data_IF_956672666061
#
_entry.id   IF_956672666061
#
_cell.length_a   1.000
_cell.length_b   1.000
_cell.length_c   1.000
_cell.angle_alpha   90.00
_cell.angle_beta   90.00
_cell.angle_gamma   90.00
#
_symmetry.space_group_name_H-M   'P 1'
#
loop_
_entity.id
_entity.type
_entity.pdbx_description
1 polymer ?
#
# COMPACT_ATOMS: atom_id res chain seq x y z
N UNK A 1 -12.20 8.75 20.98
CA UNK A 1 -10.98 9.03 19.83
C UNK A 1 -11.92 7.62 19.34
N UNK A 2 -11.77 7.96 17.98
CA UNK A 2 -12.33 6.34 16.52
C UNK A 2 -10.94 6.04 16.33
N UNK A 3 -11.27 5.19 16.21
CA UNK A 3 -10.09 4.01 15.82
C UNK A 3 -10.69 3.64 14.42
N UNK A 4 -9.50 2.99 13.35
CA UNK A 4 -9.31 2.71 12.07
C UNK A 4 -8.79 1.41 11.96
N UNK A 5 -9.71 0.31 11.48
CA UNK A 5 -8.88 -0.79 11.04
C UNK A 5 -7.73 -0.87 10.27
N UNK A 6 -6.60 -1.92 10.06
CA UNK A 6 -5.88 -1.60 8.90
C UNK A 6 -5.99 -3.62 7.85
N UNK A 7 -6.52 -3.81 7.56
CA UNK A 7 -6.71 -5.09 6.53
C UNK A 7 -5.41 -5.27 6.38
N UNK A 8 -4.82 -5.34 6.63
CA UNK A 8 -3.46 -6.20 6.25
C UNK A 8 -2.92 -6.98 7.42
N UNK A 9 -1.86 -7.51 6.78
CA UNK A 9 -0.87 -7.94 7.90
C UNK A 9 0.44 -7.88 7.69
N UNK A 10 0.53 -7.07 6.67
CA UNK A 10 2.23 -6.56 6.31
C UNK A 10 2.45 -5.57 7.27
N UNK A 11 3.65 -6.07 7.26
CA UNK A 11 4.78 -4.61 8.83
C UNK A 11 4.56 -3.70 7.61
N UNK A 12 5.07 -3.50 6.46
CA UNK A 12 6.19 -2.56 5.91
C UNK A 12 4.84 -1.60 5.52
N UNK A 13 3.62 -2.61 5.08
CA UNK A 13 2.47 -1.44 4.70
C UNK A 13 1.78 -0.76 6.24
N UNK A 14 1.48 -1.61 7.36
CA UNK A 14 1.13 -0.81 8.65
C UNK A 14 1.81 0.25 9.32
N UNK A 15 3.42 0.60 8.93
CA UNK A 15 4.34 1.46 9.49
C UNK A 15 4.28 2.10 8.62
N UNK A 16 4.30 2.14 6.75
CA UNK A 16 3.77 3.25 6.04
C UNK A 16 2.76 4.04 6.38
N UNK A 17 1.52 3.60 6.84
CA UNK A 17 -0.02 3.92 6.40
C UNK A 17 0.24 4.78 8.03
N UNK A 18 0.61 4.27 9.51
CA UNK A 18 0.64 5.37 10.61
C UNK A 18 1.59 6.21 10.07
N UNK A 19 2.64 6.24 9.54
CA UNK A 19 3.49 7.56 9.42
C UNK A 19 2.53 9.08 8.14
N UNK A 20 1.39 8.22 7.58
CA UNK A 20 0.76 9.53 6.64
C UNK A 20 0.08 9.62 7.63
N UNK A 21 -0.73 8.96 9.05
CA UNK A 21 -2.01 8.80 9.36
C UNK A 21 -1.91 9.26 10.85
N UNK A 22 -0.32 10.26 11.26
CA UNK A 22 0.18 10.13 12.85
C UNK A 22 -0.68 10.73 13.90
N UNK A 23 -1.75 10.98 13.56
CA UNK A 23 -2.63 11.37 14.78
C UNK A 23 -3.76 10.60 15.09
N UNK A 24 -4.13 9.55 13.90
CA UNK A 24 -5.14 8.51 14.23
C UNK A 24 -4.24 7.08 15.04
N UNK A 25 -5.36 6.13 15.66
CA UNK A 25 -5.36 4.97 16.28
C UNK A 25 -5.48 4.12 15.23
N UNK A 26 -4.54 3.33 15.45
CA UNK A 26 -5.21 1.85 14.27
C UNK A 26 -5.19 0.88 14.94
N UNK A 27 -5.89 0.07 14.62
CA UNK A 27 -6.17 -1.52 15.58
C UNK A 27 -5.71 -2.51 14.49
N UNK A 28 -4.99 -3.32 14.14
CA UNK A 28 -4.27 -4.43 12.75
C UNK A 28 -5.41 -5.61 13.01
N UNK A 29 -5.40 -6.96 12.30
CA UNK A 29 -6.50 -8.03 12.08
C UNK A 29 -6.60 -8.74 13.56
N UNK A 30 -5.21 -8.97 14.46
CA UNK A 30 -4.25 -9.50 15.33
C UNK A 30 -5.70 -8.70 16.18
N UNK A 31 -5.67 -7.54 16.75
CA UNK A 31 -5.78 -6.47 17.65
C UNK A 31 -7.54 -6.58 17.63
N UNK A 32 -8.28 -7.46 16.41
CA UNK A 32 -9.84 -7.22 16.45
C UNK A 32 -10.17 -8.80 16.51
N UNK A 33 -9.34 -9.82 16.39
CA UNK A 33 -9.46 -11.27 16.50
C UNK A 33 -9.89 -11.75 15.40
N UNK A 34 -9.72 -10.98 14.45
CA UNK A 34 -9.65 -11.38 12.76
C UNK A 34 -8.48 -12.38 12.36
N UNK A 35 -8.64 -13.84 11.87
CA UNK A 35 -7.78 -14.95 11.91
C UNK A 35 -7.83 -15.61 10.46
N UNK A 36 -9.37 -15.10 9.78
CA UNK A 36 -9.30 -15.94 8.46
C UNK A 36 -8.40 -14.82 7.10
N UNK A 37 -7.82 -16.19 6.56
CA UNK A 37 -7.59 -15.74 5.04
C UNK A 37 -8.29 -15.02 4.33
N UNK A 38 -8.00 -13.88 3.50
CA UNK A 38 -9.00 -13.24 2.79
C UNK A 38 -8.45 -13.35 1.53
N UNK A 39 -8.94 -14.22 0.35
CA UNK A 39 -8.75 -14.64 -0.96
C UNK A 39 -8.42 -13.40 -1.69
N UNK A 40 -7.24 -13.07 -2.49
CA UNK A 40 -7.36 -11.82 -3.41
C UNK A 40 -6.95 -12.56 -4.20
N UNK A 41 -7.92 -13.04 -5.28
CA UNK A 41 -8.41 -13.62 -6.81
C UNK A 41 -8.94 -12.66 -7.77
N UNK A 42 -9.01 -11.30 -7.45
CA UNK A 42 -8.97 -10.03 -8.23
C UNK A 42 -7.88 -9.92 -9.10
N UNK A 43 -8.65 -9.58 -10.44
CA UNK A 43 -8.24 -9.34 -11.79
C UNK A 43 -7.24 -7.89 -11.42
N UNK A 44 -7.29 -7.17 -10.79
CA UNK A 44 -6.61 -5.43 -10.31
C UNK A 44 -6.71 -5.26 -9.31
N UNK A 45 -5.93 -4.40 -8.93
CA UNK A 45 -5.41 -3.95 -7.20
C UNK A 45 -6.77 -3.24 -7.28
N UNK A 46 -7.50 -3.07 -7.50
CA UNK A 46 -8.81 -2.10 -6.88
C UNK A 46 -9.59 -2.85 -6.44
N UNK A 47 -9.95 -4.13 -7.36
CA UNK A 47 -10.77 -5.10 -6.55
C UNK A 47 -10.25 -6.03 -5.78
N UNK A 48 -8.89 -6.16 -5.51
CA UNK A 48 -8.61 -6.66 -4.45
C UNK A 48 -8.48 -6.23 -2.99
N UNK A 49 -8.02 -4.75 -3.02
CA UNK A 49 -8.12 -3.56 -2.48
C UNK A 49 -9.73 -3.43 -1.77
N UNK A 50 -10.76 -3.71 -2.47
CA UNK A 50 -12.20 -3.17 -2.35
C UNK A 50 -12.60 -5.14 -1.54
N UNK A 51 -12.21 -6.10 -2.03
CA UNK A 51 -12.28 -7.14 -1.64
C UNK A 51 -12.10 -7.34 -0.16
N UNK A 52 -10.81 -6.76 0.23
CA UNK A 52 -10.33 -7.15 1.73
C UNK A 52 -10.59 -5.98 2.43
N UNK A 53 -10.95 -4.81 1.92
CA UNK A 53 -11.52 -4.03 2.74
C UNK A 53 -13.29 -4.30 3.64
N UNK A 54 -14.03 -4.72 2.21
CA UNK A 54 -15.01 -5.73 2.63
C UNK A 54 -15.17 -6.58 3.50
N UNK A 55 -14.52 -7.39 3.63
CA UNK A 55 -14.46 -8.51 4.31
C UNK A 55 -14.23 -8.19 5.73
N UNK A 56 -13.13 -7.52 6.02
CA UNK A 56 -12.72 -6.80 7.41
C UNK A 56 -13.61 -6.00 7.83
N UNK A 57 -14.40 -5.14 7.01
CA UNK A 57 -15.81 -4.14 7.37
C UNK A 57 -16.87 -4.88 7.94
N UNK A 58 -17.22 -6.11 7.18
CA UNK A 58 -18.34 -7.09 7.72
C UNK A 58 -18.10 -7.75 9.12
N UNK A 59 -16.48 -8.16 9.26
CA UNK A 59 -16.57 -8.95 10.54
C UNK A 59 -16.31 -7.87 11.46
N UNK A 60 -15.98 -6.43 11.30
CA UNK A 60 -15.89 -5.13 12.25
C UNK A 60 -17.12 -4.83 12.39
N UNK A 61 -18.10 -5.11 11.70
CA UNK A 61 -19.66 -4.68 11.61
C UNK A 61 -20.38 -6.08 12.53
N UNK A 62 -19.73 -7.14 12.55
CA UNK A 62 -20.55 -8.52 13.20
C UNK A 62 -20.10 -8.00 14.55
N UNK A 63 -18.95 -7.75 15.08
CA UNK A 63 -18.19 -8.02 16.49
C UNK A 63 -18.89 -6.00 17.02
N UNK A 64 -19.52 -5.89 16.43
CA UNK A 64 -20.04 -4.79 16.72
C UNK A 64 -19.21 -3.06 17.40
N UNK A 65 -18.52 -3.24 16.28
CA UNK A 65 -17.28 -2.25 16.75
C UNK A 65 -17.26 -0.83 15.67
N UNK A 66 -17.09 0.33 16.25
CA UNK A 66 -17.47 1.25 15.33
C UNK A 66 -16.45 1.95 15.17
N UNK A 67 -15.90 1.34 13.99
CA UNK A 67 -14.62 1.04 13.42
C UNK A 67 -14.58 1.88 12.09
N UNK A 68 -13.98 2.74 11.23
CA UNK A 68 -13.74 2.88 9.87
C UNK A 68 -12.41 1.44 9.37
N UNK A 69 -12.19 0.87 8.34
CA UNK A 69 -11.56 -0.04 7.94
C UNK A 69 -10.42 0.58 6.58
N UNK A 70 -9.07 0.64 6.69
CA UNK A 70 -8.46 0.81 5.17
C UNK A 70 -7.69 -0.54 5.13
N UNK A 71 -8.03 -0.56 3.48
CA UNK A 71 -7.08 -1.70 2.65
C UNK A 71 -6.16 -1.01 1.99
N UNK A 72 -5.27 -1.64 1.63
CA UNK A 72 -4.74 -0.97 -0.09
C UNK A 72 -4.09 -2.57 -0.56
N UNK A 73 -4.39 -2.47 -1.53
CA UNK A 73 -3.26 -3.25 -2.81
C UNK A 73 -2.66 -2.73 -3.24
N UNK A 74 -1.35 -3.17 -3.48
CA UNK A 74 -0.07 -2.30 -4.52
C UNK A 74 0.94 -3.55 -5.15
N UNK A 75 1.76 -2.76 -6.02
CA UNK A 75 2.23 -3.50 -6.66
C UNK A 75 3.50 -2.73 -7.59
N UNK A 76 4.16 -3.30 -8.23
CA UNK A 76 5.57 -2.76 -9.25
C UNK A 76 4.53 -2.99 -10.88
N UNK A 77 4.77 -1.76 -11.75
CA UNK A 77 4.62 -2.81 -13.13
C UNK A 77 5.42 -2.38 -13.80
N UNK A 78 5.84 -3.41 -14.91
CA UNK A 78 7.03 -2.98 -15.50
C UNK A 78 6.36 -2.65 -17.17
N UNK A 79 6.79 -1.96 -17.85
CA UNK A 79 6.31 -1.97 -18.83
C UNK A 79 6.46 -3.07 -19.96
N UNK A 80 7.95 -3.12 -19.92
CA UNK A 80 8.81 -3.93 -21.07
C UNK A 80 8.54 -5.78 -20.91
N UNK A 81 7.68 -5.33 -20.09
CA UNK A 81 7.41 -6.85 -19.05
C UNK A 81 5.90 -7.44 -19.42
N UNK A 82 4.96 -6.75 -20.12
CA UNK A 82 3.66 -6.84 -19.90
C UNK A 82 2.64 -6.17 -18.90
N UNK A 83 3.50 -5.11 -17.77
CA UNK A 83 3.30 -4.65 -16.84
C UNK A 83 3.48 -5.64 -15.47
N UNK A 84 4.19 -6.83 -15.82
CA UNK A 84 4.29 -7.91 -14.89
C UNK A 84 5.25 -7.24 -13.72
N UNK A 85 5.24 -7.34 -12.39
CA UNK A 85 4.61 -8.63 -11.60
C UNK A 85 3.17 -8.10 -11.62
N UNK A 86 2.82 -6.59 -11.69
CA UNK A 86 1.70 -6.08 -11.21
C UNK A 86 0.53 -6.95 -10.27
N UNK A 87 -0.46 -7.27 -9.63
CA UNK A 87 -1.09 -7.88 -8.93
C UNK A 87 -0.31 -8.98 -8.24
N UNK A 88 0.36 -9.80 -8.81
CA UNK A 88 1.64 -10.82 -8.17
C UNK A 88 2.60 -10.39 -7.70
N UNK A 89 2.79 -8.45 -7.60
CA UNK A 89 3.86 -8.39 -7.07
C UNK A 89 4.98 -8.86 -5.50
N UNK A 90 3.67 -9.38 -4.84
CA UNK A 90 4.12 -9.92 -3.36
C UNK A 90 4.61 -11.26 -3.38
N UNK A 91 3.64 -12.31 -4.43
CA UNK A 91 4.19 -13.68 -4.92
C UNK A 91 4.64 -13.81 -6.11
N UNK A 92 5.17 -12.89 -6.78
CA UNK A 92 5.91 -13.08 -8.22
C UNK A 92 7.02 -14.30 -8.75
N UNK A 93 7.79 -14.70 -7.51
CA UNK A 93 8.72 -15.78 -7.72
C UNK A 93 8.16 -16.92 -6.91
N UNK A 94 7.66 -16.59 -5.84
CA UNK A 94 7.17 -17.59 -4.59
C UNK A 94 8.51 -17.39 -3.97
N UNK A 95 9.51 -16.86 -4.10
CA UNK A 95 10.11 -17.25 -2.90
C UNK A 95 10.69 -15.86 -2.41
N UNK A 96 9.76 -15.20 -1.74
CA UNK A 96 10.03 -13.92 -1.49
C UNK A 96 10.71 -12.29 -2.15
N UNK A 97 11.21 -11.76 -1.21
CA UNK A 97 10.97 -10.12 -1.99
C UNK A 97 12.59 -10.60 -3.11
N UNK A 98 13.13 -11.73 -2.59
CA UNK A 98 14.73 -11.12 -3.48
C UNK A 98 14.04 -12.26 -4.62
N UNK A 99 13.74 -13.10 -4.36
CA UNK A 99 13.27 -13.57 -5.61
C UNK A 99 12.84 -13.07 -6.43
N UNK A 100 11.43 -12.36 -6.08
CA UNK A 100 10.75 -11.46 -6.77
C UNK A 100 12.12 -10.68 -7.54
N UNK A 101 12.45 -9.39 -7.07
CA UNK A 101 13.73 -9.13 -7.62
C UNK A 101 14.88 -9.56 -8.61
N UNK A 102 14.90 -10.67 -8.34
CA UNK A 102 15.98 -11.49 -9.13
C UNK A 102 14.80 -11.92 -10.24
N UNK A 103 13.98 -12.44 -10.18
CA UNK A 103 12.79 -12.66 -11.42
C UNK A 103 12.74 -11.30 -12.26
N UNK A 104 12.21 -10.33 -11.84
CA UNK A 104 12.28 -8.99 -12.40
C UNK A 104 13.57 -8.39 -13.04
N UNK A 105 14.44 -8.43 -12.80
CA UNK A 105 16.27 -8.39 -13.52
C UNK A 105 16.49 -9.36 -14.66
N UNK A 106 16.15 -10.54 -14.32
CA UNK A 106 16.67 -11.41 -15.09
C UNK A 106 15.48 -11.30 -16.44
N UNK A 107 14.62 -10.83 -16.13
CA UNK A 107 13.30 -10.81 -17.49
C UNK A 107 13.75 -9.72 -18.24
N UNK A 108 14.42 -8.96 -17.49
CA UNK A 108 15.08 -7.34 -17.89
C UNK A 108 16.42 -7.43 -18.81
N UNK A 109 16.77 -8.47 -19.00
CA UNK A 109 18.64 -8.91 -19.39
C UNK A 109 18.23 -8.50 -21.03
N UNK A 110 19.43 -7.80 -21.29
CA UNK A 110 19.26 -7.68 -22.51
C UNK A 110 17.60 -6.51 -23.06
N UNK A 111 17.24 -6.11 -22.44
CA UNK A 111 16.07 -4.91 -22.10
C UNK A 111 16.98 -3.57 -22.18
N UNK A 112 16.47 -2.62 -23.02
CA UNK A 112 16.44 -1.49 -22.79
C UNK A 112 15.62 0.12 -22.43
N UNK A 113 14.32 -0.66 -22.33
CA UNK A 113 13.28 0.06 -22.31
C UNK A 113 12.80 -0.85 -20.53
N UNK A 114 13.30 0.07 -19.52
CA UNK A 114 13.31 -0.13 -18.36
C UNK A 114 12.53 0.71 -17.21
N UNK A 115 11.03 1.41 -18.04
CA UNK A 115 10.32 2.07 -17.53
C UNK A 115 8.94 0.92 -16.70
N UNK A 116 9.02 1.60 -15.16
CA UNK A 116 8.26 1.27 -14.34
C UNK A 116 7.09 2.02 -13.90
N UNK A 117 6.16 1.71 -13.79
CA UNK A 117 5.45 2.56 -12.12
C UNK A 117 5.66 1.86 -10.71
N UNK A 118 5.35 2.24 -9.48
CA UNK A 118 4.52 1.63 -8.37
C UNK A 118 3.13 1.96 -8.51
N UNK A 119 2.32 1.40 -8.37
CA UNK A 119 0.96 1.84 -8.23
C UNK A 119 -0.20 1.12 -6.66
N UNK A 120 -0.90 1.39 -6.69
CA UNK A 120 -1.38 1.25 -5.00
C UNK A 120 -2.83 2.17 -5.01
N UNK A 121 -3.64 0.65 -4.94
CA UNK A 121 -5.08 1.54 -4.70
C UNK A 121 -5.36 1.12 -2.68
N UNK A 122 -5.90 2.38 -2.84
CA UNK A 122 -6.18 2.42 -1.26
C UNK A 122 -7.94 1.98 -0.75
N UNK A 123 -8.72 1.64 -0.09
CA UNK A 123 -10.02 1.54 0.13
C UNK A 123 -9.94 2.16 1.29
N UNK A 124 -10.98 2.99 1.81
CA UNK A 124 -11.56 3.03 2.64
C UNK A 124 -13.10 2.65 2.91
N UNK A 125 -13.59 2.33 3.91
CA UNK A 125 -15.12 1.67 4.12
C UNK A 125 -15.25 2.37 5.59
N UNK A 126 -16.34 2.89 5.72
CA UNK A 126 -16.77 4.17 6.98
C UNK A 126 -18.10 3.14 7.43
N UNK A 127 -17.52 3.01 9.09
CA UNK A 127 -18.60 2.38 9.97
C UNK A 127 -20.36 2.35 9.49
N UNK A 128 -20.62 3.22 8.63
CA UNK A 128 -21.90 3.28 8.11
C UNK A 128 -22.18 2.66 6.51
N UNK A 129 -20.82 2.05 5.92
CA UNK A 129 -20.71 1.82 5.16
C UNK A 129 -20.34 2.68 3.81
N UNK A 130 -19.96 3.62 3.79
CA UNK A 130 -19.44 4.86 2.77
C UNK A 130 -17.90 4.27 2.51
N UNK A 131 -18.29 4.44 1.35
CA UNK A 131 -16.48 3.68 0.39
C UNK A 131 -16.13 4.89 -0.14
N UNK A 132 -14.65 5.08 0.46
CA UNK A 132 -14.00 5.85 -1.05
C UNK A 132 -12.78 4.97 -1.48
N UNK A 133 -12.77 5.02 -2.78
CA UNK A 133 -11.60 3.88 -3.73
C UNK A 133 -10.50 5.25 -3.99
N UNK A 134 -8.95 5.13 -3.74
CA UNK A 134 -8.27 6.30 -4.43
C UNK A 134 -6.95 5.24 -4.82
N UNK A 135 -6.62 6.10 -6.09
CA UNK A 135 -5.64 5.36 -6.73
C UNK A 135 -4.32 6.46 -6.53
N UNK A 136 -2.84 5.72 -6.35
CA UNK A 136 -1.71 6.32 -6.34
C UNK A 136 -0.45 5.83 -7.08
N UNK A 137 -0.23 6.76 -7.97
CA UNK A 137 0.97 5.99 -9.42
C UNK A 137 2.24 6.52 -8.58
N UNK A 138 3.46 6.05 -8.85
CA UNK A 138 4.79 7.23 -8.88
C UNK A 138 5.21 6.05 -10.01
N UNK A 139 5.92 6.68 -10.71
CA UNK A 139 6.70 6.96 -12.40
C UNK A 139 8.51 6.72 -11.59
N UNK A 140 8.84 5.91 -12.56
CA UNK A 140 10.70 5.54 -12.51
C UNK A 140 11.01 4.55 -13.81
N UNK A 141 11.75 3.70 -13.17
CA UNK A 141 12.65 2.60 -13.60
C UNK A 141 13.75 1.67 -13.37
N UNK A 142 13.28 0.70 -13.56
CA UNK A 142 14.19 -0.51 -13.07
C UNK A 142 15.32 -0.47 -13.67
N UNK A 143 16.37 -0.53 -12.29
CA UNK A 143 17.81 0.00 -12.12
C UNK A 143 18.68 -1.81 -12.55
N UNK A 144 19.70 -2.29 -12.87
CA UNK A 144 19.87 -3.41 -13.99
C UNK A 144 21.10 -4.09 -12.50
N UNK A 145 20.87 -3.33 -11.75
CA UNK A 145 21.12 -4.21 -10.05
C UNK A 145 20.55 -3.61 -8.72
N UNK A 146 20.82 -3.89 -7.99
CA UNK A 146 19.76 -3.46 -6.36
C UNK A 146 21.07 -2.47 -5.93
N UNK A 147 20.41 -1.38 -5.56
CA UNK A 147 20.76 -0.68 -5.22
C UNK A 147 20.11 0.40 -3.82
N UNK A 148 20.84 0.21 -2.39
CA UNK A 148 20.22 0.72 -1.26
C UNK A 148 19.89 -0.60 -0.10
N UNK A 149 18.95 -0.18 0.34
CA UNK A 149 18.12 -0.82 1.44
C UNK A 149 17.48 -1.84 0.64
N UNK A 150 17.39 -2.92 1.33
CA UNK A 150 16.44 -4.15 0.40
C UNK A 150 15.71 -5.03 1.28
N UNK A 151 15.41 -4.22 2.33
CA UNK A 151 14.78 -4.80 3.49
C UNK A 151 13.04 -4.94 2.95
N UNK A 152 12.80 -3.90 1.63
CA UNK A 152 11.10 -4.01 1.13
C UNK A 152 10.90 -4.17 -0.23
N UNK A 153 10.24 -4.92 -0.77
CA UNK A 153 9.59 -5.36 -2.17
C UNK A 153 10.86 -5.09 -2.77
N UNK A 154 10.37 -3.65 -4.09
CA UNK A 154 11.38 -3.40 -5.03
C UNK A 154 12.20 -2.29 -4.79
N UNK A 155 11.69 -1.70 -3.82
CA UNK A 155 12.75 -0.38 -3.54
C UNK A 155 14.09 -0.83 -3.77
N UNK A 156 14.78 -1.32 -3.85
CA UNK A 156 16.51 -1.17 -3.98
C UNK A 156 16.43 -1.37 -5.69
N UNK A 157 15.34 -2.24 -6.22
CA UNK A 157 15.34 -1.97 -8.14
C UNK A 157 14.86 -1.10 -8.51
N UNK A 158 13.81 0.08 -7.77
CA UNK A 158 13.19 1.37 -8.18
C UNK A 158 13.55 2.57 -7.82
N UNK A 159 14.22 2.82 -9.44
CA UNK A 159 14.54 4.49 -9.31
C UNK A 159 13.34 5.07 -9.75
N UNK A 160 13.33 6.23 -8.42
CA UNK A 160 12.08 7.11 -8.84
C UNK A 160 12.32 8.14 -9.69
N UNK A 161 11.55 8.97 -10.26
CA UNK A 161 11.65 9.87 -11.52
C UNK A 161 11.80 11.09 -10.53
N UNK A 162 10.95 11.11 -9.35
CA UNK A 162 10.69 12.32 -8.65
C UNK A 162 12.19 12.59 -8.04
N UNK A 163 12.87 11.32 -7.15
CA UNK A 163 14.41 11.69 -6.01
C UNK A 163 14.75 11.61 -6.81
N UNK A 164 15.19 11.09 -7.93
CA UNK A 164 16.57 11.30 -8.98
C UNK A 164 17.80 9.53 -8.28
N UNK A 165 16.83 8.71 -7.69
CA UNK A 165 17.39 7.54 -6.81
C UNK A 165 16.59 6.40 -6.62
N UNK A 166 17.17 5.55 -6.26
CA UNK A 166 16.11 4.72 -6.03
C UNK A 166 15.35 4.76 -4.60
N UNK A 167 14.51 4.20 -4.17
CA UNK A 167 13.83 4.04 -3.10
C UNK A 167 14.61 3.30 -1.86
N UNK A 168 15.24 2.33 -2.17
CA UNK A 168 16.40 1.62 -1.52
C UNK A 168 17.70 2.55 -0.89
N UNK A 169 17.36 3.68 -1.32
CA UNK A 169 18.37 4.81 -1.49
C UNK A 169 17.62 6.22 -0.66
N UNK A 170 16.54 6.17 -0.39
CA UNK A 170 15.94 7.37 0.04
C UNK A 170 15.61 7.09 1.54
N UNK A 171 15.80 8.49 2.13
CA UNK A 171 15.35 8.34 3.78
C UNK A 171 13.75 7.47 3.64
N UNK A 172 13.17 7.53 4.65
CA UNK A 172 11.75 7.56 4.77
C UNK A 172 10.95 8.75 4.78
N UNK A 173 11.37 9.78 4.93
CA UNK A 173 10.85 11.00 4.64
C UNK A 173 10.79 11.46 2.83
N UNK A 174 11.70 11.39 2.37
CA UNK A 174 12.05 11.61 1.15
C UNK A 174 10.66 10.06 0.07
N UNK A 175 10.93 9.16 0.63
CA UNK A 175 10.26 8.20 0.42
C UNK A 175 8.74 8.20 0.14
N UNK A 176 7.86 8.61 1.36
CA UNK A 176 6.70 9.09 2.13
C UNK A 176 6.38 10.48 1.45
N UNK A 177 7.15 11.14 0.79
CA UNK A 177 7.01 12.12 -0.17
C UNK A 177 6.19 11.84 -1.20
N UNK A 178 6.36 10.81 -2.03
CA UNK A 178 6.34 10.69 -3.55
C UNK A 178 5.94 9.07 -3.73
N UNK A 179 5.99 8.39 -2.65
CA UNK A 179 5.53 7.37 -2.73
C UNK A 179 3.94 6.71 -3.48
N UNK A 180 3.67 5.50 -4.52
CA UNK A 180 2.25 5.57 -4.86
C UNK A 180 1.17 5.15 -3.36
N UNK A 181 1.80 4.90 -2.43
CA UNK A 181 0.70 4.44 -1.37
C UNK A 181 0.58 5.52 -0.73
N UNK A 182 1.53 6.82 -0.42
CA UNK A 182 1.15 7.69 -0.16
C UNK A 182 0.20 8.77 -1.06
N UNK A 183 0.66 8.77 -1.85
CA UNK A 183 -0.32 9.14 -2.88
C UNK A 183 -2.03 8.87 -2.89
N UNK A 184 -1.88 7.72 -2.74
CA UNK A 184 -3.40 6.86 -2.86
C UNK A 184 -4.34 7.52 -1.34
N UNK A 185 -2.99 7.36 -0.35
CA UNK A 185 -3.57 7.74 1.00
C UNK A 185 -4.17 9.19 1.38
N UNK A 186 -3.05 9.52 0.67
CA UNK A 186 -3.82 11.19 1.30
C UNK A 186 -5.13 12.22 1.28
N UNK A 187 -5.60 11.73 -0.06
CA UNK A 187 -7.00 11.92 0.00
C UNK A 187 -8.43 11.51 1.15
N UNK A 188 -7.65 10.34 1.11
CA UNK A 188 -8.40 9.29 2.61
C UNK A 188 -8.22 9.75 3.77
N UNK A 189 -6.94 10.77 3.57
CA UNK A 189 -6.90 11.24 5.41
C UNK A 189 -7.73 12.75 4.86
N UNK A 190 -6.96 13.84 4.39
CA UNK A 190 -7.86 14.37 3.78
C UNK A 190 -9.50 14.56 4.18
N UNK A 191 -9.93 13.11 3.73
CA UNK A 191 -11.69 13.09 3.95
C UNK A 191 -11.61 12.85 5.61
N UNK A 192 -11.11 12.39 5.93
CA UNK A 192 -11.20 11.58 7.12
C UNK A 192 -10.94 13.03 8.56
N UNK A 193 -9.75 13.97 7.83
CA UNK A 193 -9.82 14.99 8.63
C UNK A 193 -10.88 15.98 8.86
N UNK A 194 -11.45 15.96 7.58
CA UNK A 194 -12.30 16.78 7.23
C UNK A 194 -13.53 16.76 7.91
N UNK A 195 -13.87 15.63 8.62
CA UNK A 195 -15.11 14.95 9.20
C UNK A 195 -14.63 15.07 10.90
N UNK A 196 -13.74 15.51 11.23
CA UNK A 196 -12.79 14.94 12.42
C UNK A 196 -13.30 14.19 12.54
N UNK A 197 -12.89 12.56 12.44
CA UNK A 197 -12.88 11.58 12.24
C UNK A 197 -12.60 11.25 13.69
N UNK A 198 -11.33 11.65 13.86
CA UNK A 198 -10.76 11.41 15.57
C UNK A 198 -11.57 11.51 16.47
N UNK A 199 -12.45 12.26 16.31
CA UNK A 199 -13.36 12.91 17.80
C UNK A 199 -12.55 13.97 18.69
N UNK A 200 -11.58 14.60 18.21
CA UNK A 200 -10.77 15.54 19.07
C UNK A 200 -11.51 16.70 19.19
N UNK A 201 -11.71 17.18 20.39
CA UNK A 201 -12.67 18.65 20.51
C UNK A 201 -12.07 19.90 20.06
N UNK A 202 -12.21 20.92 19.71
CA UNK A 202 -11.90 21.78 19.26
C UNK A 202 -10.74 22.83 20.06
N UNK A 203 -10.60 22.22 21.02
CA UNK A 203 -10.03 23.15 22.24
C UNK A 203 -8.78 22.77 22.39
N UNK A 204 -8.01 21.87 21.67
CA UNK A 204 -6.62 21.60 21.97
C UNK A 204 -5.34 22.04 20.84
N UNK A 205 -6.13 23.21 20.27
CA UNK A 205 -5.47 24.18 19.57
C UNK A 205 -5.13 25.16 20.14
#
# INVERSE_FOLDING_TARGET
MRKIVLATNNQHKINEIKRIFKLYQFLTLKDIGFDQDIVEDGFTFEENALTKARVVHDYVVSQKLDCAVIADDSGLCVKAINYEPGIYSARYSGLGDEGNRKKVLEKLLGIQDRTAYMQCYAVLIMPDGYTMIQEGKTYGLITKSKIGDESFGYDCIFWSNKLGKTFGQASIEEKDSVSHRSIAMKPIKEYLDSINYRGLDDSEY
#
